data_IF_831330600760
#
_entry.id   IF_831330600760
#
_cell.length_a   1.000
_cell.length_b   1.000
_cell.length_c   1.000
_cell.angle_alpha   90.00
_cell.angle_beta   90.00
_cell.angle_gamma   90.00
#
_symmetry.space_group_name_H-M   'P 1'
#
loop_
_entity.id
_entity.type
_entity.pdbx_description
1 polymer ?
#
# COMPACT_ATOMS: atom_id res chain seq x y z
N UNK A 1 4.60 -13.91 18.92
CA UNK A 1 3.04 -14.56 17.84
C UNK A 1 3.58 -15.39 16.88
N UNK A 2 2.44 -15.89 16.72
CA UNK A 2 2.79 -17.38 15.47
C UNK A 2 3.39 -16.91 14.22
N UNK A 3 5.00 -16.41 13.90
CA UNK A 3 5.30 -15.62 12.45
C UNK A 3 4.99 -16.44 11.00
N UNK A 4 4.03 -17.56 11.61
CA UNK A 4 4.08 -18.23 9.97
C UNK A 4 3.24 -17.73 9.19
N UNK A 5 2.22 -17.29 9.54
CA UNK A 5 1.05 -16.81 8.79
C UNK A 5 1.80 -15.36 7.92
N UNK A 6 2.73 -14.64 8.34
CA UNK A 6 3.09 -13.47 8.35
C UNK A 6 4.32 -14.02 7.33
N UNK A 7 5.00 -15.22 7.57
CA UNK A 7 6.16 -15.84 6.89
C UNK A 7 5.48 -16.60 5.41
N UNK A 8 4.15 -17.04 5.36
CA UNK A 8 3.62 -17.66 4.26
C UNK A 8 3.67 -16.46 3.20
N UNK A 9 2.50 -15.49 3.66
CA UNK A 9 2.35 -14.53 3.06
C UNK A 9 3.86 -13.46 2.15
N UNK A 10 4.71 -13.32 2.92
CA UNK A 10 5.77 -12.89 2.53
C UNK A 10 6.30 -13.48 1.20
N UNK A 11 6.47 -14.80 1.55
CA UNK A 11 6.47 -15.62 0.23
C UNK A 11 5.84 -15.87 -0.72
N UNK A 12 5.04 -14.93 -1.16
CA UNK A 12 4.12 -15.07 -2.04
C UNK A 12 4.09 -13.58 -2.34
N UNK A 13 4.57 -12.65 -1.91
CA UNK A 13 5.26 -11.64 -2.43
C UNK A 13 6.70 -11.39 -3.05
N UNK A 14 7.33 -11.84 -2.65
CA UNK A 14 8.97 -12.24 -2.70
C UNK A 14 9.70 -13.48 -4.15
N UNK A 15 9.96 -12.98 -4.47
CA UNK A 15 10.48 -13.82 -5.81
C UNK A 15 11.44 -15.27 -5.08
N UNK A 16 11.27 -16.17 -4.66
CA UNK A 16 11.57 -17.17 -3.88
C UNK A 16 13.05 -17.66 -4.21
N UNK A 17 13.35 -17.55 -5.79
CA UNK A 17 14.95 -17.32 -5.90
C UNK A 17 15.93 -16.31 -5.97
N UNK A 18 15.67 -15.36 -5.85
CA UNK A 18 16.27 -14.13 -5.47
C UNK A 18 16.67 -13.39 -4.31
N UNK A 19 15.29 -13.80 -3.11
CA UNK A 19 14.89 -13.28 -2.40
C UNK A 19 14.48 -11.42 -2.87
N UNK A 20 14.10 -10.78 -4.06
CA UNK A 20 13.76 -9.48 -4.08
C UNK A 20 12.50 -9.84 -4.01
N UNK A 21 11.91 -8.58 -4.69
CA UNK A 21 10.42 -7.98 -4.61
C UNK A 21 10.52 -6.91 -5.35
N UNK A 22 9.51 -7.09 -6.40
CA UNK A 22 9.03 -5.93 -7.09
C UNK A 22 7.99 -5.79 -7.40
N UNK A 23 7.41 -4.23 -6.53
CA UNK A 23 5.65 -4.02 -6.25
C UNK A 23 5.74 -2.94 -7.35
N UNK A 24 4.44 -3.17 -8.11
CA UNK A 24 4.10 -2.21 -8.81
C UNK A 24 2.98 -1.27 -8.24
N UNK A 25 3.38 -0.34 -7.40
CA UNK A 25 2.09 0.34 -7.43
C UNK A 25 1.04 0.99 -8.02
N UNK A 26 -0.35 1.11 -7.73
CA UNK A 26 -1.44 1.18 -8.85
C UNK A 26 -2.51 2.08 -7.91
N UNK A 27 -2.53 2.78 -6.46
CA UNK A 27 -3.37 3.53 -5.58
C UNK A 27 -3.37 4.49 -5.85
N UNK A 28 -3.31 5.16 -6.68
CA UNK A 28 -3.25 6.73 -7.52
C UNK A 28 -4.28 7.32 -7.39
N UNK A 29 -5.43 5.89 -8.25
CA UNK A 29 -6.55 6.80 -8.65
C UNK A 29 -7.67 7.29 -7.34
N UNK A 30 -7.55 7.10 -6.13
CA UNK A 30 -8.70 7.94 -5.20
C UNK A 30 -7.71 8.75 -5.16
N UNK A 31 -6.36 9.18 -5.46
CA UNK A 31 -5.94 10.63 -4.53
C UNK A 31 -5.33 11.36 -5.58
N UNK A 32 -5.43 11.38 -7.24
CA UNK A 32 -5.02 11.86 -8.33
C UNK A 32 -6.31 11.95 -9.53
N UNK A 33 -7.40 11.03 -9.37
CA UNK A 33 -8.35 10.83 -10.00
C UNK A 33 -8.04 9.97 -11.36
N UNK A 34 -8.90 9.90 -12.42
CA UNK A 34 -8.77 8.57 -13.35
C UNK A 34 -6.96 9.18 -14.03
N UNK A 35 -5.99 7.84 -13.43
CA UNK A 35 -4.57 7.83 -14.43
C UNK A 35 -4.71 6.82 -15.51
N UNK A 36 -3.98 7.45 -16.81
CA UNK A 36 -4.03 6.50 -17.92
C UNK A 36 -3.47 5.49 -17.41
N UNK A 37 -3.96 4.32 -17.63
CA UNK A 37 -3.28 3.29 -17.72
C UNK A 37 -3.57 2.01 -16.57
N UNK A 38 -5.10 3.04 -15.71
CA UNK A 38 -5.49 2.24 -14.55
C UNK A 38 -7.11 1.85 -15.05
N UNK A 39 -7.45 2.99 -15.80
CA UNK A 39 -8.89 2.73 -16.01
C UNK A 39 -9.39 1.36 -16.20
N UNK A 40 -8.85 0.74 -16.93
CA UNK A 40 -8.64 -0.82 -17.08
C UNK A 40 -7.90 -1.93 -16.08
N UNK A 41 -8.16 -1.78 -15.02
CA UNK A 41 -7.30 -2.47 -13.90
C UNK A 41 -7.09 -3.69 -14.17
N UNK A 42 -7.96 -4.46 -14.96
CA UNK A 42 -7.76 -6.12 -14.68
C UNK A 42 -6.23 -6.61 -15.85
N UNK A 43 -6.66 -5.57 -17.08
CA UNK A 43 -5.85 -5.14 -18.30
C UNK A 43 -4.05 -5.08 -17.58
N UNK A 44 -4.48 -3.89 -17.19
CA UNK A 44 -3.25 -3.27 -16.73
C UNK A 44 -2.43 -4.47 -15.72
N UNK A 45 -3.16 -5.08 -14.70
CA UNK A 45 -2.10 -6.01 -13.76
C UNK A 45 -1.91 -7.24 -14.26
N UNK A 46 -2.55 -7.54 -15.53
CA UNK A 46 -2.52 -8.58 -16.47
C UNK A 46 -0.36 -8.19 -16.92
N UNK A 47 -0.45 -7.03 -17.98
CA UNK A 47 0.37 -6.79 -18.17
C UNK A 47 1.57 -6.59 -17.41
N UNK A 48 1.40 -5.88 -16.14
CA UNK A 48 2.25 -6.19 -15.09
C UNK A 48 2.59 -7.29 -14.40
N UNK A 49 1.95 -8.50 -14.74
CA UNK A 49 2.23 -9.61 -14.01
C UNK A 49 3.14 -10.39 -15.11
N UNK A 50 2.87 -10.37 -16.40
CA UNK A 50 3.51 -10.79 -17.38
C UNK A 50 4.86 -10.21 -17.58
N UNK A 51 5.30 -8.86 -17.32
CA UNK A 51 6.31 -8.04 -17.04
C UNK A 51 7.35 -8.74 -15.84
N UNK A 52 6.84 -9.63 -15.11
CA UNK A 52 7.39 -10.39 -14.31
C UNK A 52 7.53 -9.36 -12.43
N UNK A 53 6.10 -8.42 -11.72
CA UNK A 53 6.06 -8.05 -11.17
C UNK A 53 5.95 -9.11 -9.92
N UNK A 54 6.12 -8.99 -8.94
CA UNK A 54 5.56 -10.06 -7.96
C UNK A 54 4.78 -9.57 -6.52
N UNK A 55 4.35 -8.21 -6.43
CA UNK A 55 2.95 -7.92 -6.54
C UNK A 55 2.51 -6.42 -6.79
N UNK A 56 1.36 -6.49 -6.65
CA UNK A 56 0.27 -5.13 -6.96
C UNK A 56 -0.02 -4.69 -5.49
N UNK A 57 0.12 -3.08 -5.71
CA UNK A 57 -0.29 -2.40 -4.19
C UNK A 57 -1.36 -1.37 -4.83
N UNK A 58 -2.52 -1.47 -4.65
CA UNK A 58 -3.85 -0.98 -4.70
C UNK A 58 -5.29 -0.82 -3.61
N UNK A 59 -5.60 0.30 -4.10
CA UNK A 59 -6.91 0.63 -3.05
C UNK A 59 -7.97 -0.40 -3.02
N UNK A 60 -8.78 -0.77 -2.13
CA UNK A 60 -9.51 -1.55 -1.91
C UNK A 60 -11.23 -1.72 -2.79
N UNK A 61 -11.36 -0.70 -3.34
CA UNK A 61 -12.07 -0.63 -4.40
C UNK A 61 -11.52 -1.11 -5.68
N UNK A 62 -10.73 -1.05 -6.01
CA UNK A 62 -9.81 -1.33 -6.97
C UNK A 62 -9.90 -2.99 -7.62
N UNK A 63 -9.78 -3.77 -6.41
CA UNK A 63 -9.66 -4.80 -6.10
C UNK A 63 -10.54 -6.01 -6.51
N UNK A 64 -11.75 -5.22 -6.56
CA UNK A 64 -13.08 -5.94 -7.45
C UNK A 64 -12.93 -6.27 -9.20
N UNK A 65 -12.28 -5.19 -9.44
CA UNK A 65 -12.37 -4.99 -10.81
C UNK A 65 -10.78 -5.59 -11.29
N UNK A 66 -10.07 -5.88 -10.97
CA UNK A 66 -8.67 -6.06 -10.76
C UNK A 66 -8.78 -8.01 -11.17
N UNK A 67 -9.16 -8.68 -10.50
CA UNK A 67 -9.55 -10.04 -10.23
C UNK A 67 -9.75 -10.28 -11.59
N UNK A 68 -8.54 -11.55 -12.36
CA UNK A 68 -8.52 -12.20 -13.47
C UNK A 68 -8.80 -13.00 -14.12
N UNK A 69 -8.39 -14.27 -12.87
CA UNK A 69 -9.16 -15.47 -13.18
C UNK A 69 -7.81 -16.23 -13.94
N UNK A 70 -7.10 -15.61 -14.63
CA UNK A 70 -5.93 -16.62 -15.34
C UNK A 70 -4.73 -15.59 -15.51
N UNK A 71 -3.60 -16.35 -16.09
CA UNK A 71 -2.19 -16.14 -16.18
C UNK A 71 -1.79 -16.11 -14.96
N UNK A 72 -0.22 -16.04 -14.65
CA UNK A 72 0.50 -15.93 -13.52
C UNK A 72 -0.05 -15.25 -11.98
N UNK A 73 0.08 -16.14 -10.74
CA UNK A 73 -0.78 -15.47 -9.52
C UNK A 73 0.16 -14.28 -9.34
N UNK A 74 0.11 -13.13 -9.08
CA UNK A 74 0.53 -12.13 -8.66
C UNK A 74 0.38 -11.33 -6.90
N UNK A 75 1.08 -11.19 -6.03
CA UNK A 75 0.77 -10.54 -5.02
C UNK A 75 -0.17 -9.52 -4.80
N UNK A 76 -0.76 -9.72 -3.76
CA UNK A 76 -2.23 -8.25 -3.22
C UNK A 76 -1.63 -7.55 -2.36
N UNK A 77 -1.17 -6.37 -2.83
CA UNK A 77 -1.01 -5.12 -1.28
C UNK A 77 -2.12 -4.36 -1.08
N UNK A 78 -3.04 -4.33 -0.27
CA UNK A 78 -4.15 -3.68 0.05
C UNK A 78 -3.77 -2.02 0.87
N UNK A 79 -3.82 -1.04 0.30
CA UNK A 79 -3.65 0.25 0.77
C UNK A 79 -4.91 0.92 0.98
N UNK A 80 -4.87 1.31 2.73
CA UNK A 80 -5.50 1.40 3.63
C UNK A 80 -5.68 2.53 3.92
N UNK A 81 -5.16 3.93 3.40
CA UNK A 81 -5.21 5.60 3.66
C UNK A 81 -5.17 5.79 2.45
N UNK A 82 -6.20 7.05 2.65
CA UNK A 82 -6.18 7.69 1.43
C UNK A 82 -6.56 9.25 1.74
N UNK A 83 -6.34 9.96 0.88
CA UNK A 83 -6.39 10.91 0.57
C UNK A 83 -7.11 12.08 -0.56
N UNK A 84 -7.65 13.11 -0.91
CA UNK A 84 -7.35 13.85 -2.25
C UNK A 84 -6.82 14.56 -2.73
N UNK A 85 -6.38 15.26 -3.69
CA UNK A 85 -5.77 16.10 -4.03
C UNK A 85 -6.48 17.37 -4.63
N UNK A 86 -7.96 17.54 -4.20
CA UNK A 86 -9.25 18.16 -4.56
C UNK A 86 -9.41 18.60 -2.67
N UNK A 87 -8.83 17.84 -2.19
CA UNK A 87 -9.25 17.83 -0.28
C UNK A 87 -8.47 19.00 0.37
N UNK A 88 -9.08 20.12 1.20
CA UNK A 88 -8.57 20.71 1.75
C UNK A 88 -7.47 21.08 2.84
N UNK A 89 -6.79 19.49 2.82
CA UNK A 89 -5.36 19.30 2.95
C UNK A 89 -5.31 17.86 2.37
N UNK A 90 -4.37 17.95 1.69
CA UNK A 90 -4.44 16.73 1.05
C UNK A 90 -3.18 15.69 1.16
N UNK A 91 -2.49 16.21 2.04
CA UNK A 91 -1.46 15.80 3.13
C UNK A 91 -2.38 14.85 4.45
N UNK A 92 -3.42 15.33 4.73
CA UNK A 92 -4.56 14.59 5.27
C UNK A 92 -4.66 13.14 5.08
N UNK A 93 -3.91 12.21 5.31
CA UNK A 93 -4.09 10.36 5.27
C UNK A 93 -5.08 9.53 5.96
N UNK A 94 -6.39 10.17 5.67
CA UNK A 94 -7.69 9.01 6.65
C UNK A 94 -7.85 7.48 6.33
N UNK A 95 -7.62 6.89 7.17
CA UNK A 95 -7.98 5.54 7.33
C UNK A 95 -9.45 4.92 6.30
N UNK A 96 -9.55 4.34 5.58
CA UNK A 96 -10.34 3.80 4.52
C UNK A 96 -10.63 2.16 4.08
N UNK A 97 -9.98 1.40 5.19
CA UNK A 97 -10.07 0.02 5.28
C UNK A 97 -9.16 -0.55 6.48
N UNK A 98 -9.66 -1.45 7.12
CA UNK A 98 -9.00 -2.43 8.20
C UNK A 98 -8.55 -3.50 7.64
N UNK A 99 -7.81 -4.20 8.41
CA UNK A 99 -6.74 -5.14 8.12
C UNK A 99 -7.73 -6.43 7.86
N UNK A 100 -9.02 -6.68 8.56
CA UNK A 100 -9.70 -7.53 8.70
C UNK A 100 -10.64 -7.53 6.62
N UNK A 101 -10.62 -6.43 6.52
CA UNK A 101 -11.69 -6.56 5.05
C UNK A 101 -10.36 -6.13 4.41
N UNK A 102 -8.91 -6.31 4.58
CA UNK A 102 -7.88 -6.56 3.55
C UNK A 102 -7.92 -7.71 3.38
N UNK A 103 -7.90 -9.18 4.62
CA UNK A 103 -7.92 -10.43 4.63
C UNK A 103 -9.05 -10.70 3.39
N UNK A 104 -10.32 -10.57 4.46
CA UNK A 104 -11.46 -10.82 3.13
C UNK A 104 -11.37 -10.54 1.86
N UNK A 105 -10.17 -9.58 1.36
CA UNK A 105 -10.49 -9.31 0.13
C UNK A 105 -8.87 -10.04 -0.44
N UNK A 106 -8.43 -10.92 -0.01
CA UNK A 106 -7.19 -11.92 0.03
C UNK A 106 -5.59 -11.20 -0.37
N UNK A 107 -6.01 -10.31 0.72
CA UNK A 107 -4.35 -9.52 0.48
C UNK A 107 -3.30 -10.32 1.26
N UNK A 108 -2.43 -10.47 0.61
CA UNK A 108 -0.64 -11.04 0.85
C UNK A 108 -0.58 -9.82 1.75
N UNK A 109 -0.57 -8.65 2.07
CA UNK A 109 0.07 -7.48 2.91
C UNK A 109 -1.64 -6.15 2.71
N UNK A 110 -0.69 -5.28 3.68
CA UNK A 110 -1.43 -3.87 3.92
C UNK A 110 -0.22 -3.31 3.72
N UNK A 111 -0.99 -1.45 3.01
CA UNK A 111 0.00 -0.54 3.41
C UNK A 111 -0.96 0.61 3.51
N UNK A 112 -0.18 1.19 4.65
CA UNK A 112 -0.09 2.74 5.28
C UNK A 112 0.53 3.70 4.43
N UNK A 113 -0.13 5.15 4.58
CA UNK A 113 0.49 5.99 3.98
C UNK A 113 1.08 7.18 5.02
N UNK A 114 2.26 7.68 5.37
CA UNK A 114 1.94 8.63 6.21
C UNK A 114 2.81 9.93 5.96
N UNK A 115 2.79 10.87 6.22
CA UNK A 115 3.16 12.18 5.42
C UNK A 115 3.63 12.83 6.99
N UNK A 116 5.25 12.29 7.36
CA UNK A 116 5.36 12.91 8.28
C UNK A 116 6.39 14.74 8.36
N UNK A 117 5.82 15.19 9.33
CA UNK A 117 5.96 16.65 9.41
C UNK A 117 4.48 17.62 8.69
N UNK A 118 3.57 16.82 8.82
CA UNK A 118 2.48 17.40 8.25
C UNK A 118 1.76 17.55 9.42
N UNK A 119 0.29 18.78 9.03
CA UNK A 119 -0.63 18.85 10.08
C UNK A 119 -1.19 17.94 10.96
N UNK A 120 -1.35 16.90 10.14
CA UNK A 120 -2.10 15.68 10.55
C UNK A 120 -1.10 14.50 11.07
N UNK A 121 -0.13 14.95 11.23
CA UNK A 121 1.11 13.78 11.16
C UNK A 121 0.69 12.75 12.84
N UNK A 122 0.31 13.50 13.58
CA UNK A 122 -0.30 12.81 15.03
C UNK A 122 -1.45 11.78 14.43
N UNK A 123 -2.17 11.72 14.23
CA UNK A 123 -3.36 11.07 13.79
C UNK A 123 -3.07 9.60 12.99
N UNK A 124 -2.12 10.42 11.88
CA UNK A 124 -1.59 9.35 10.78
C UNK A 124 -0.42 8.39 11.60
N UNK A 125 0.32 8.81 12.83
CA UNK A 125 1.16 7.46 13.07
C UNK A 125 -0.12 7.05 14.51
N UNK A 126 -0.91 7.41 14.96
CA UNK A 126 -1.98 6.97 15.59
C UNK A 126 -2.50 5.52 15.28
N UNK A 127 -2.91 5.79 13.98
CA UNK A 127 -3.48 4.58 12.68
C UNK A 127 -2.03 3.94 12.51
N UNK A 128 -1.07 4.15 11.83
CA UNK A 128 -0.02 3.56 11.67
C UNK A 128 0.08 2.34 13.05
N UNK A 129 0.22 2.82 14.31
CA UNK A 129 0.39 1.94 15.61
C UNK A 129 -0.64 0.88 15.30
N UNK A 130 -2.14 1.44 15.25
CA UNK A 130 -3.41 0.41 15.33
C UNK A 130 -3.56 -0.23 14.44
N UNK A 131 -3.05 -0.25 12.97
CA UNK A 131 -2.63 -0.94 12.65
C UNK A 131 -1.67 -1.98 12.15
N UNK A 132 -0.41 -1.28 12.79
CA UNK A 132 0.58 -2.49 13.46
C UNK A 132 0.11 -3.69 14.08
N UNK A 133 -0.49 -3.47 15.31
CA UNK A 133 -1.03 -4.50 16.22
C UNK A 133 -2.17 -5.26 15.58
N UNK A 134 -3.04 -4.66 14.67
CA UNK A 134 -3.79 -5.55 13.86
C UNK A 134 -2.79 -6.69 12.93
N UNK A 135 -1.83 -6.25 12.45
CA UNK A 135 -1.23 -6.46 11.50
C UNK A 135 -0.58 -8.06 12.17
N UNK A 136 0.02 -7.65 13.48
CA UNK A 136 0.19 -8.52 14.20
C UNK A 136 -0.63 -9.52 14.62
N UNK A 137 -1.59 -9.97 14.94
CA UNK A 137 -3.11 -10.22 15.59
C UNK A 137 -3.34 -11.33 14.39
N UNK A 138 -3.20 -10.48 13.04
CA UNK A 138 -4.10 -11.54 11.82
C UNK A 138 -2.80 -11.98 11.13
N UNK A 139 -1.61 -11.66 12.14
CA UNK A 139 -0.40 -12.48 11.19
C UNK A 139 0.06 -11.84 9.62
N UNK A 140 -0.72 -10.32 9.43
CA UNK A 140 -0.64 -9.62 7.76
C UNK A 140 1.09 -8.93 7.39
N UNK A 141 1.62 -9.50 6.70
CA UNK A 141 2.85 -8.04 6.44
C UNK A 141 1.76 -6.42 6.42
N UNK A 142 3.24 -5.58 6.85
CA UNK A 142 2.66 -4.22 7.10
C UNK A 142 3.45 -3.56 6.22
N UNK A 143 3.59 -2.84 5.09
CA UNK A 143 4.30 -2.01 4.24
C UNK A 143 3.85 -0.08 4.64
N UNK A 144 5.00 0.72 5.79
CA UNK A 144 4.53 1.69 5.94
C UNK A 144 5.59 2.98 4.95
N UNK A 145 4.26 3.45 3.83
CA UNK A 145 4.89 4.10 3.36
C UNK A 145 5.15 5.83 3.58
N UNK A 146 6.38 5.95 4.38
CA UNK A 146 6.76 7.22 5.11
C UNK A 146 7.05 8.25 3.82
N UNK A 147 6.61 9.33 4.30
CA UNK A 147 6.98 10.76 3.45
C UNK A 147 7.40 11.93 4.39
N UNK A 148 8.48 12.42 4.32
CA UNK A 148 8.96 13.79 5.10
C UNK A 148 7.63 14.80 3.71
N UNK A 149 6.86 15.16 4.70
CA UNK A 149 6.26 16.46 3.81
C UNK A 149 4.84 17.08 5.25
N UNK A 150 5.88 18.80 5.07
CA UNK A 150 5.02 19.24 6.01
C UNK A 150 5.81 21.13 5.39
N UNK A 151 4.91 21.96 6.01
CA UNK A 151 5.50 23.15 5.91
C UNK A 151 6.70 23.53 6.37
N UNK A 152 7.50 23.04 7.05
CA UNK A 152 8.54 22.79 7.70
C UNK A 152 10.25 22.26 6.92
N UNK A 153 9.15 21.38 5.70
CA UNK A 153 10.13 20.24 5.23
C UNK A 153 9.94 20.94 3.42
N UNK A 154 11.46 22.08 3.36
CA UNK A 154 11.46 22.50 2.29
C UNK A 154 11.85 21.40 0.40
N UNK A 155 12.24 20.51 1.52
CA UNK A 155 12.51 19.49 -0.06
C UNK A 155 12.49 18.30 0.86
N UNK A 156 11.22 17.48 0.07
CA UNK A 156 11.04 16.18 0.41
C UNK A 156 12.25 15.11 0.44
N UNK A 157 12.76 15.21 -0.60
CA UNK A 157 14.23 14.45 -1.09
C UNK A 157 15.25 14.76 -0.33
N UNK A 158 15.48 15.14 0.56
CA UNK A 158 16.81 16.00 1.33
C UNK A 158 16.89 14.10 2.10
N UNK A 159 18.12 14.00 2.15
CA UNK A 159 18.31 12.95 2.63
C UNK A 159 18.48 12.63 4.31
N UNK A 160 18.57 13.94 4.92
CA UNK A 160 18.33 13.66 6.15
C UNK A 160 17.09 13.89 6.85
N UNK A 161 15.97 14.25 5.89
CA UNK A 161 14.88 14.35 5.76
C UNK A 161 14.44 12.91 5.37
N UNK A 162 14.04 12.35 4.70
CA UNK A 162 13.85 11.05 4.47
C UNK A 162 14.40 9.88 5.67
N UNK A 163 15.56 9.63 6.03
CA UNK A 163 16.36 9.18 7.11
C UNK A 163 15.35 9.78 8.26
N UNK A 164 14.93 10.51 8.53
CA UNK A 164 14.09 10.84 9.47
C UNK A 164 12.47 10.28 9.82
N UNK A 165 12.21 10.08 8.60
CA UNK A 165 11.09 9.61 8.08
C UNK A 165 10.51 8.16 8.19
#
# INVERSE_FOLDING_TARGET
MPEIGKKVRLERIFDRKSGNILIIPMDHGISEGPIKGLVNIGETINKVAEGGADAVLMQKGMVKHGHRGYGHDIGLIIHMSASTSLGPDPNNKVAVCTVEEAIKLGADAVSVHINVGSDTESDQLEYLGAVSDDCDYWGVPLVAMMYPRGAAIPNQHDPAAVALA
#
